data_IF_642958801094
#
_entry.id   IF_642958801094
#
_cell.length_a   1.000
_cell.length_b   1.000
_cell.length_c   1.000
_cell.angle_alpha   90.00
_cell.angle_beta   90.00
_cell.angle_gamma   90.00
#
_symmetry.space_group_name_H-M   'P 1'
#
loop_
_entity.id
_entity.type
_entity.pdbx_description
1 polymer ?
#
# COMPACT_ATOMS: atom_id res chain seq x y z
N UNK A 1 3.49 -4.69 -12.29
CA UNK A 1 3.09 -5.20 -11.06
C UNK A 1 4.01 -4.81 -10.14
N UNK A 2 3.83 -4.19 -8.73
CA UNK A 2 5.10 -3.99 -7.78
C UNK A 2 4.85 -5.08 -6.39
N UNK A 3 5.49 -5.29 -5.59
CA UNK A 3 5.43 -5.84 -4.48
C UNK A 3 4.91 -4.48 -3.54
N UNK A 4 4.24 -5.09 -2.40
CA UNK A 4 3.66 -4.02 -1.82
C UNK A 4 4.71 -3.36 -0.65
N UNK A 5 6.00 -4.19 -0.69
CA UNK A 5 7.22 -3.59 0.23
C UNK A 5 8.11 -2.88 -0.76
N UNK A 6 7.53 -2.82 -1.57
CA UNK A 6 8.58 -1.44 -2.86
C UNK A 6 7.72 -0.37 -2.56
N UNK A 7 6.39 0.06 -1.79
CA UNK A 7 5.55 0.65 -1.76
C UNK A 7 5.61 2.26 -1.01
N UNK A 8 6.09 3.01 -1.35
CA UNK A 8 6.80 4.07 -0.40
C UNK A 8 5.70 5.04 -0.37
N UNK A 9 5.87 6.12 0.56
CA UNK A 9 4.94 7.19 0.70
C UNK A 9 4.46 8.47 -0.62
N UNK A 10 3.97 8.50 -1.43
CA UNK A 10 3.69 9.41 -2.15
C UNK A 10 3.12 8.46 -3.79
N UNK A 11 3.49 6.90 -3.43
CA UNK A 11 3.12 6.40 -4.51
C UNK A 11 1.66 5.95 -4.45
N UNK A 12 1.25 6.09 -5.69
CA UNK A 12 -0.24 5.73 -6.46
C UNK A 12 -0.71 4.20 -7.01
N UNK A 13 -1.26 3.36 -6.15
CA UNK A 13 -1.30 2.29 -7.20
C UNK A 13 -2.51 2.24 -6.91
N UNK A 14 -2.97 1.01 -7.48
CA UNK A 14 -4.53 0.73 -7.88
C UNK A 14 -4.89 -0.97 -7.34
N UNK A 15 -6.03 -1.07 -6.41
CA UNK A 15 -6.51 -1.95 -5.66
C UNK A 15 -8.36 -1.67 -5.65
N UNK A 16 -8.48 -2.97 -6.19
CA UNK A 16 -9.93 -3.22 -6.58
C UNK A 16 -10.48 -2.22 -7.29
N UNK A 17 -10.05 -1.60 -8.16
CA UNK A 17 -10.61 -0.63 -8.90
C UNK A 17 -10.29 0.48 -8.46
N UNK A 18 -9.57 1.01 -7.23
CA UNK A 18 -9.53 1.92 -6.55
C UNK A 18 -8.26 2.50 -6.42
N UNK A 19 -8.42 3.98 -7.03
CA UNK A 19 -7.51 4.71 -6.99
C UNK A 19 -5.94 5.24 -5.27
N UNK A 20 -5.50 4.58 -5.28
CA UNK A 20 -4.98 4.65 -3.54
C UNK A 20 -3.73 5.04 -3.57
N UNK A 21 -3.69 6.22 -2.74
CA UNK A 21 -1.88 6.92 -2.45
C UNK A 21 -1.70 6.57 -1.05
N UNK A 22 -0.33 6.02 -1.13
CA UNK A 22 0.35 5.24 0.14
C UNK A 22 0.62 7.08 0.89
N UNK A 23 -0.13 7.25 2.21
CA UNK A 23 0.55 7.71 2.98
C UNK A 23 2.12 7.71 3.67
N UNK A 24 1.67 6.52 4.58
CA UNK A 24 2.47 5.94 4.82
C UNK A 24 2.55 4.38 5.13
N UNK A 25 4.23 3.81 5.11
CA UNK A 25 4.09 2.61 5.08
C UNK A 25 5.19 2.27 5.89
N UNK A 26 5.07 0.87 7.03
CA UNK A 26 5.49 0.59 7.84
C UNK A 26 5.92 -0.57 7.88
N UNK A 27 7.10 -1.39 7.66
CA UNK A 27 7.28 -2.74 7.62
C UNK A 27 7.61 -3.31 9.32
N UNK A 28 7.08 -4.38 9.49
CA UNK A 28 6.78 -4.93 10.44
C UNK A 28 7.40 -6.44 10.80
N UNK A 29 8.29 -6.74 11.44
CA UNK A 29 8.73 -8.52 11.55
C UNK A 29 8.83 -8.48 12.80
N UNK A 30 7.43 -9.43 13.43
CA UNK A 30 7.53 -9.67 14.46
C UNK A 30 8.42 -10.73 14.72
N UNK A 31 9.02 -11.13 15.94
CA UNK A 31 10.04 -12.20 15.35
C UNK A 31 9.93 -13.14 15.32
N UNK A 32 9.31 -13.96 15.63
CA UNK A 32 8.38 -16.08 15.02
C UNK A 32 7.56 -15.64 14.27
N UNK A 33 7.06 -14.21 13.55
CA UNK A 33 6.09 -14.36 13.13
C UNK A 33 6.50 -14.07 11.10
N UNK A 34 4.92 -13.92 10.32
CA UNK A 34 4.97 -13.57 9.11
C UNK A 34 5.44 -12.30 9.32
N UNK A 35 6.18 -11.07 8.18
CA UNK A 35 6.44 -10.08 8.49
C UNK A 35 5.20 -9.38 7.98
N UNK A 36 4.90 -8.19 8.02
CA UNK A 36 3.48 -7.34 7.57
C UNK A 36 3.98 -6.19 7.75
N UNK A 37 3.41 -5.75 6.24
CA UNK A 37 3.41 -4.14 5.77
C UNK A 37 2.02 -3.64 6.28
N UNK A 38 2.10 -2.60 7.16
CA UNK A 38 0.96 -2.04 7.57
C UNK A 38 1.00 -0.72 6.96
N UNK A 39 0.09 -0.39 6.44
CA UNK A 39 0.20 1.12 5.40
C UNK A 39 -1.16 1.82 5.66
N UNK A 40 -1.04 3.01 5.82
CA UNK A 40 -1.89 4.29 5.69
C UNK A 40 -1.91 4.31 4.54
N UNK A 41 -3.12 4.36 3.92
CA UNK A 41 -3.87 5.18 2.32
C UNK A 41 -4.69 5.95 2.58
N UNK A 42 -4.69 6.60 1.37
CA UNK A 42 -5.75 7.39 0.80
C UNK A 42 -6.47 7.50 -0.30
N UNK A 43 -7.60 7.21 0.02
CA UNK A 43 -8.53 6.95 -1.48
C UNK A 43 -8.75 8.42 -2.21
N UNK A 44 -8.00 8.28 -3.55
CA UNK A 44 -7.72 9.62 -4.61
C UNK A 44 -9.31 10.07 -4.90
N UNK A 45 -10.40 8.91 -5.00
CA UNK A 45 -11.59 9.19 -5.91
C UNK A 45 -12.59 9.33 -4.74
N UNK A 46 -12.71 8.78 -3.36
CA UNK A 46 -13.57 8.57 -2.29
C UNK A 46 -13.13 9.97 -1.26
N UNK A 47 -12.04 10.43 -1.27
CA UNK A 47 -10.90 10.88 -0.39
C UNK A 47 -11.17 10.83 0.98
N UNK A 48 -11.18 9.22 1.28
CA UNK A 48 -11.21 8.65 2.58
C UNK A 48 -10.04 8.10 2.95
N UNK A 49 -9.31 8.47 4.40
CA UNK A 49 -8.29 7.97 4.96
C UNK A 49 -8.46 5.88 5.33
N UNK A 50 -8.02 5.23 4.94
CA UNK A 50 -7.73 3.83 4.95
C UNK A 50 -6.36 3.13 6.05
N UNK A 51 -6.39 2.58 6.67
CA UNK A 51 -5.63 1.71 7.15
C UNK A 51 -5.63 0.43 6.72
N UNK A 52 -4.16 -0.06 5.93
CA UNK A 52 -4.27 -1.49 5.75
C UNK A 52 -3.18 -2.53 6.25
N UNK A 53 -3.36 -3.74 5.97
CA UNK A 53 -2.23 -4.16 6.13
C UNK A 53 -1.86 -5.05 5.23
N UNK A 54 -0.78 -5.53 4.63
CA UNK A 54 -0.63 -5.99 3.39
C UNK A 54 0.52 -6.85 3.61
N UNK A 55 0.77 -8.10 2.80
CA UNK A 55 1.81 -9.06 2.99
C UNK A 55 2.97 -8.21 2.23
N UNK A 56 4.47 -8.38 2.25
CA UNK A 56 5.08 -8.03 1.50
C UNK A 56 5.44 -8.18 0.21
N UNK A 57 4.97 -9.85 0.23
CA UNK A 57 5.01 -10.16 -1.20
C UNK A 57 3.82 -10.19 -2.12
N UNK A 58 2.72 -9.34 -1.44
CA UNK A 58 1.37 -9.17 -2.60
C UNK A 58 1.74 -8.25 -3.87
N UNK A 59 1.14 -8.72 -4.56
CA UNK A 59 1.45 -7.93 -6.17
C UNK A 59 0.82 -7.15 -6.09
N UNK A 60 0.84 -5.36 -6.58
CA UNK A 60 -0.21 -4.64 -6.69
C UNK A 60 0.07 -3.53 -7.93
N UNK A 61 -0.66 -2.87 -8.61
CA UNK A 61 -0.80 -2.27 -10.04
C UNK A 61 -0.17 -0.99 -9.44
N UNK A 62 0.74 -0.48 -10.12
CA UNK A 62 1.22 1.31 -9.99
C UNK A 62 -0.15 2.13 -11.13
N UNK A 63 -0.26 2.99 -10.10
CA UNK A 63 -1.14 3.72 -11.42
C UNK A 63 0.08 5.18 -11.28
N UNK A 64 0.64 5.11 -12.98
CA UNK A 64 1.30 6.11 -13.11
C UNK A 64 0.18 7.30 -13.36
N UNK A 65 0.19 8.36 -13.01
CA UNK A 65 -0.08 9.69 -12.75
C UNK A 65 0.55 10.75 -13.95
N UNK A 66 0.20 10.39 -15.45
CA UNK A 66 0.84 11.24 -16.04
C UNK A 66 -0.06 12.94 -16.01
#
# INVERSE_FOLDING_TARGET
MTEAIDLKSGMVFVKDGKLIKVLESNHHKPGKGNTVMQMKLYDIRSGANVTTTMRPSEKVEIAIMD
#
